data_IF_615508049203
#
_entry.id   IF_615508049203
#
_cell.length_a   1.000
_cell.length_b   1.000
_cell.length_c   1.000
_cell.angle_alpha   90.00
_cell.angle_beta   90.00
_cell.angle_gamma   90.00
#
_symmetry.space_group_name_H-M   'P 1'
#
loop_
_entity.id
_entity.type
_entity.pdbx_description
1 polymer ?
#
# COMPACT_ATOMS: atom_id res chain seq x y z
N UNK A 1 2.20 -23.97 -11.43
CA UNK A 1 1.61 -23.34 -10.10
C UNK A 1 2.40 -22.06 -9.98
N UNK A 2 2.02 -20.79 -10.72
CA UNK A 2 2.48 -19.42 -10.69
C UNK A 2 1.93 -19.09 -8.90
N UNK A 3 2.43 -19.66 -8.73
CA UNK A 3 2.32 -19.30 -6.84
C UNK A 3 2.30 -17.20 -6.42
N UNK A 4 2.20 -16.52 -7.31
CA UNK A 4 2.29 -14.95 -7.27
C UNK A 4 1.24 -14.50 -7.58
N UNK A 5 -0.26 -14.72 -7.56
CA UNK A 5 -1.32 -13.98 -7.66
C UNK A 5 -1.43 -12.42 -7.42
N UNK A 6 -1.38 -12.00 -8.47
CA UNK A 6 -1.31 -10.46 -8.93
C UNK A 6 -2.91 -9.64 -8.01
N UNK A 7 -3.56 -10.49 -7.26
CA UNK A 7 -4.55 -10.50 -7.11
C UNK A 7 -4.87 -10.44 -5.61
N UNK A 8 -3.72 -10.87 -4.52
CA UNK A 8 -3.58 -10.72 -3.49
C UNK A 8 -3.56 -8.75 -2.72
N UNK A 9 -3.28 -8.09 -3.54
CA UNK A 9 -3.58 -6.76 -3.45
C UNK A 9 -4.27 -5.89 -4.04
N UNK A 10 -5.39 -5.89 -3.62
CA UNK A 10 -7.25 -5.17 -3.61
C UNK A 10 -6.53 -4.02 -2.96
N UNK A 11 -6.54 -2.97 -3.49
CA UNK A 11 -6.93 -1.46 -2.80
C UNK A 11 -8.37 -1.51 -2.51
N UNK A 12 -8.78 -0.63 -1.70
CA UNK A 12 -9.98 -0.21 -0.94
C UNK A 12 -11.04 0.64 -1.83
N UNK A 13 -11.95 0.08 -2.09
CA UNK A 13 -12.91 1.16 -3.15
C UNK A 13 -12.93 2.32 -2.77
N UNK A 14 -12.77 2.98 -2.13
CA UNK A 14 -12.79 3.94 -1.39
C UNK A 14 -11.57 4.95 -1.42
N UNK A 15 -10.75 4.03 -2.02
CA UNK A 15 -9.30 4.90 -1.76
C UNK A 15 -9.00 5.49 -3.58
N UNK A 16 -7.89 6.26 -3.72
CA UNK A 16 -7.36 7.20 -4.29
C UNK A 16 -6.17 7.55 -4.43
N UNK A 17 -5.63 7.49 -5.66
CA UNK A 17 -3.74 7.54 -5.51
C UNK A 17 -3.62 8.76 -5.58
N UNK A 18 -4.55 9.81 -5.70
CA UNK A 18 -3.96 11.16 -5.41
C UNK A 18 -4.38 12.33 -4.14
N UNK A 19 -5.23 11.36 -3.16
CA UNK A 19 -5.78 11.51 -1.59
C UNK A 19 -5.66 10.83 -1.01
N UNK A 20 -4.73 11.44 0.27
CA UNK A 20 -5.21 10.48 1.32
C UNK A 20 -6.32 9.83 1.96
N UNK A 21 -6.55 8.62 1.78
CA UNK A 21 -7.66 7.24 2.38
C UNK A 21 -8.45 7.90 3.57
N UNK A 22 -7.56 8.57 4.22
CA UNK A 22 -8.22 9.35 5.97
C UNK A 22 -8.46 10.12 5.59
N UNK A 23 -7.99 11.48 5.85
CA UNK A 23 -7.96 13.02 5.65
C UNK A 23 -8.38 13.42 4.04
N UNK A 24 -8.43 12.68 3.18
CA UNK A 24 -8.87 13.04 1.98
C UNK A 24 -7.48 14.01 1.18
N UNK A 25 -6.48 14.64 1.90
CA UNK A 25 -5.79 15.59 1.29
C UNK A 25 -4.66 15.29 0.11
N UNK A 26 -4.45 16.04 -0.82
CA UNK A 26 -3.93 15.84 -1.82
C UNK A 26 -2.84 16.08 -1.78
N UNK A 27 -1.74 15.17 -1.68
CA UNK A 27 -0.09 15.88 -1.38
C UNK A 27 0.35 14.71 -2.66
N UNK A 28 1.90 15.51 -3.28
CA UNK A 28 2.52 14.63 -3.67
C UNK A 28 3.21 13.49 -3.36
N UNK A 29 3.07 13.19 -1.84
CA UNK A 29 3.72 11.55 -1.31
C UNK A 29 2.90 11.22 -0.30
N UNK A 30 2.26 9.68 -0.85
CA UNK A 30 1.72 8.76 -0.25
C UNK A 30 2.55 7.35 -0.30
N UNK A 31 2.00 6.70 1.01
CA UNK A 31 2.67 5.32 1.52
C UNK A 31 1.54 4.53 1.32
N UNK A 32 1.96 3.69 0.39
CA UNK A 32 0.69 2.54 0.13
C UNK A 32 1.14 1.05 1.36
N UNK A 33 -0.48 1.13 1.94
CA UNK A 33 -0.42 0.53 3.35
C UNK A 33 -1.17 -0.45 3.10
N UNK A 34 -1.40 -1.34 3.77
CA UNK A 34 -2.47 -2.79 4.10
C UNK A 34 -3.07 -1.83 5.32
N UNK A 35 -4.30 -1.78 4.96
CA UNK A 35 -5.74 -1.28 6.84
C UNK A 35 -6.06 -2.75 6.89
N UNK A 36 -5.49 -2.68 8.35
CA UNK A 36 -5.84 -4.17 8.93
C UNK A 36 -7.34 -4.80 8.78
N UNK A 37 -8.01 -3.16 9.15
CA UNK A 37 -10.07 -3.71 8.71
C UNK A 37 -10.00 -4.21 8.13
N UNK A 38 -10.02 -3.87 6.98
CA UNK A 38 -10.26 -4.28 5.13
C UNK A 38 -9.44 -5.50 4.78
N UNK A 39 -8.34 -5.40 5.44
CA UNK A 39 -7.27 -6.35 4.39
C UNK A 39 -6.82 -5.58 3.09
N UNK A 40 -7.44 -4.31 2.92
CA UNK A 40 -7.21 -3.76 1.62
C UNK A 40 -6.16 -2.74 1.39
N UNK A 41 -5.46 -2.41 0.66
CA UNK A 41 -4.43 -1.64 0.09
C UNK A 41 -5.07 0.09 0.16
N UNK A 42 -4.37 1.04 0.86
CA UNK A 42 -4.64 2.35 0.63
C UNK A 42 -3.63 3.17 0.45
N UNK A 43 -3.53 4.45 0.25
CA UNK A 43 -2.67 5.51 0.17
C UNK A 43 -2.52 6.46 1.60
N UNK A 44 -1.66 6.74 1.92
CA UNK A 44 -1.36 7.58 3.34
C UNK A 44 -0.44 8.67 3.43
N UNK A 45 -1.37 9.76 3.59
CA UNK A 45 -0.19 10.82 3.56
C UNK A 45 0.76 10.17 4.83
N UNK A 46 1.87 11.49 5.49
CA UNK A 46 3.07 11.13 6.68
C UNK A 46 1.76 11.36 7.69
N UNK A 47 1.21 12.97 7.37
CA UNK A 47 0.64 12.82 9.05
C UNK A 47 -0.31 11.39 9.41
N UNK A 48 -1.01 11.22 8.36
CA UNK A 48 -2.11 10.18 9.15
C UNK A 48 -1.24 9.06 9.10
N UNK A 49 -0.40 8.31 8.58
CA UNK A 49 0.61 7.36 8.83
C UNK A 49 0.83 7.50 10.34
N UNK A 50 1.47 8.38 10.43
CA UNK A 50 2.28 8.67 12.03
C UNK A 50 1.35 8.46 13.04
N UNK A 51 0.07 9.20 12.69
CA UNK A 51 -0.99 9.10 13.78
C UNK A 51 -1.70 7.81 14.07
N UNK A 52 -1.45 7.20 13.33
CA UNK A 52 -2.60 6.15 13.36
C UNK A 52 -1.64 4.69 12.70
N UNK A 53 -0.68 4.16 13.45
CA UNK A 53 -0.13 3.42 13.11
C UNK A 53 -0.20 2.08 13.71
N UNK A 54 -0.92 1.81 14.72
CA UNK A 54 -2.09 0.64 14.51
C UNK A 54 -3.09 0.14 13.82
N UNK A 55 -3.61 1.14 12.74
CA UNK A 55 -4.51 0.49 12.03
C UNK A 55 -4.25 0.14 10.84
N UNK A 56 -2.97 0.54 10.31
CA UNK A 56 -2.09 -0.02 9.35
C UNK A 56 -0.59 -0.69 8.76
N UNK A 57 -0.25 -1.41 8.30
CA UNK A 57 0.99 -1.99 8.28
C UNK A 57 1.01 -1.92 7.06
N UNK A 58 2.89 -2.05 6.94
CA UNK A 58 3.50 -1.85 5.57
C UNK A 58 3.67 -3.10 5.14
N UNK A 59 2.65 -3.78 4.20
CA UNK A 59 2.85 -5.16 4.02
C UNK A 59 3.93 -5.00 2.96
N UNK A 60 5.28 -5.76 3.62
CA UNK A 60 6.56 -6.27 2.95
C UNK A 60 6.11 -7.61 2.81
N UNK A 61 5.45 -8.30 2.55
CA UNK A 61 5.34 -9.64 2.21
C UNK A 61 5.63 -10.38 0.91
N UNK A 62 5.72 -9.24 0.13
CA UNK A 62 6.00 -10.17 -1.58
C UNK A 62 7.56 -10.41 -1.19
N UNK A 63 8.02 -11.61 -1.17
CA UNK A 63 8.84 -12.33 -1.38
C UNK A 63 10.02 -11.08 -2.26
N UNK A 64 11.25 -10.76 -1.67
CA UNK A 64 12.40 -10.10 -2.50
C UNK A 64 12.48 -11.03 -4.19
N UNK A 65 12.25 -10.78 -5.07
CA UNK A 65 12.52 -10.96 -6.63
C UNK A 65 13.95 -10.68 -6.60
N UNK A 66 14.88 -11.41 -6.35
CA UNK A 66 16.20 -11.27 -7.10
C UNK A 66 16.48 -10.97 -8.37
N UNK A 67 15.36 -10.86 -8.97
CA UNK A 67 15.72 -11.01 -10.57
C UNK A 67 14.78 -9.83 -10.74
N UNK A 68 14.91 -8.95 -11.22
CA UNK A 68 15.70 -8.24 -12.82
C UNK A 68 16.35 -6.91 -12.75
N UNK A 69 17.98 -7.15 -12.38
CA UNK A 69 18.73 -5.97 -13.05
C UNK A 69 18.54 -6.86 -14.49
N UNK A 70 18.84 -5.90 -15.48
CA UNK A 70 18.74 -6.27 -16.41
C UNK A 70 20.58 -6.32 -16.74
N UNK A 71 21.34 -7.51 -17.38
CA UNK A 71 22.44 -7.04 -17.66
C UNK A 71 22.71 -6.09 -18.68
N UNK A 72 24.28 -5.06 -18.54
CA UNK A 72 24.33 -4.21 -19.27
C UNK A 72 24.70 -4.61 -20.25
#
# INVERSE_FOLDING_TARGET
>A
MTLFDDDSYEFHEMDNKDRCFRCGYPSGRFFVLRQVKSMKMVHLCEDCLLNSRSDYYLDNTRPWSSKRRPPK
#
